data_IF_881969768351
#
_entry.id   IF_881969768351
#
_cell.length_a   1.000
_cell.length_b   1.000
_cell.length_c   1.000
_cell.angle_alpha   90.00
_cell.angle_beta   90.00
_cell.angle_gamma   90.00
#
_symmetry.space_group_name_H-M   'P 1'
#
loop_
_entity.id
_entity.type
_entity.pdbx_description
1 polymer ?
#
# COMPACT_ATOMS: atom_id res chain seq x y z
N UNK A 1 -18.15 11.38 -4.49
CA UNK A 1 -18.00 10.38 -6.06
C UNK A 1 -16.38 10.54 -6.87
N UNK A 2 -15.76 12.00 -6.60
CA UNK A 2 -14.61 11.86 -7.09
C UNK A 2 -14.15 11.34 -6.37
N UNK A 3 -13.59 11.44 -5.13
CA UNK A 3 -13.07 10.35 -4.38
C UNK A 3 -12.58 9.13 -4.36
N UNK A 4 -14.17 8.93 -4.75
CA UNK A 4 -14.04 7.21 -4.94
C UNK A 4 -13.28 6.41 -6.19
N UNK A 5 -13.77 7.24 -7.62
CA UNK A 5 -12.95 7.30 -8.47
C UNK A 5 -11.52 7.21 -8.42
N UNK A 6 -10.82 8.07 -7.72
CA UNK A 6 -9.58 8.43 -7.58
C UNK A 6 -9.00 7.14 -6.98
N UNK A 7 -9.22 6.65 -5.36
CA UNK A 7 -9.58 5.19 -4.38
C UNK A 7 -9.26 3.94 -5.93
N UNK A 8 -9.74 3.92 -6.43
CA UNK A 8 -10.59 3.03 -7.29
C UNK A 8 -9.25 2.81 -8.67
N UNK A 9 -8.76 3.81 -8.92
CA UNK A 9 -7.90 4.12 -9.82
C UNK A 9 -6.52 3.80 -9.21
N UNK A 10 -6.28 4.65 -8.10
CA UNK A 10 -4.97 3.95 -7.25
C UNK A 10 -5.18 2.45 -7.09
N UNK A 11 -5.89 1.90 -6.89
CA UNK A 11 -6.20 0.48 -6.20
C UNK A 11 -5.66 -0.57 -7.54
N UNK A 12 -6.07 0.11 -8.84
CA UNK A 12 -6.31 -0.25 -10.20
C UNK A 12 -4.38 -0.04 -10.31
N UNK A 13 -3.69 0.81 -10.17
CA UNK A 13 -2.21 0.94 -10.07
C UNK A 13 -1.56 0.30 -9.44
N UNK A 14 -1.98 0.49 -7.84
CA UNK A 14 -1.02 -0.06 -7.14
C UNK A 14 -1.25 -1.57 -7.31
N UNK A 15 -2.65 -1.86 -7.37
CA UNK A 15 -2.80 -3.55 -7.63
C UNK A 15 -3.58 -3.89 -8.68
N UNK A 16 -2.91 -3.73 -10.17
CA UNK A 16 -3.57 -3.99 -11.34
C UNK A 16 -3.92 -5.29 -11.63
N UNK A 17 -3.74 -6.45 -10.82
CA UNK A 17 -5.07 -7.53 -10.12
C UNK A 17 -4.61 -8.41 -9.41
N UNK A 18 -5.16 -9.10 -8.79
CA UNK A 18 -5.69 -9.75 -7.74
C UNK A 18 -6.21 -11.31 -7.91
N UNK A 19 -5.75 -11.99 -7.11
CA UNK A 19 -5.68 -13.66 -6.82
C UNK A 19 -7.44 -13.39 -6.28
N UNK A 20 -8.17 -14.50 -6.97
CA UNK A 20 -9.70 -14.56 -6.44
C UNK A 20 -9.59 -15.09 -4.70
N UNK A 21 -10.39 -14.96 -4.67
CA UNK A 21 -10.64 -15.06 -2.88
C UNK A 21 -9.75 -14.02 -1.65
N UNK A 22 -9.89 -13.13 -2.47
CA UNK A 22 -8.85 -12.10 -1.10
C UNK A 22 -9.73 -10.96 -0.38
N UNK A 23 -9.53 -10.47 0.23
CA UNK A 23 -10.10 -9.74 1.17
C UNK A 23 -9.12 -8.50 1.54
N UNK A 24 -9.92 -7.45 0.91
CA UNK A 24 -8.97 -6.56 1.16
C UNK A 24 -9.66 -5.56 2.75
N UNK A 25 -8.42 -5.06 3.36
CA UNK A 25 -8.80 -5.04 4.89
C UNK A 25 -8.17 -3.52 4.89
N UNK A 26 -8.95 -2.62 5.66
CA UNK A 26 -8.21 -1.17 6.22
C UNK A 26 -9.12 -0.79 6.98
N UNK A 27 -8.53 -0.04 7.79
CA UNK A 27 -9.10 0.76 9.01
C UNK A 27 -10.77 1.53 8.78
N UNK A 28 -10.78 2.72 7.54
CA UNK A 28 -11.88 2.53 6.97
C UNK A 28 -11.25 3.62 5.98
N UNK A 29 -12.04 3.77 4.92
CA UNK A 29 -11.65 4.92 3.55
C UNK A 29 -12.19 6.23 3.81
N UNK A 30 -11.30 7.21 3.49
CA UNK A 30 -11.80 8.28 3.68
C UNK A 30 -13.18 9.20 2.92
N UNK A 31 -13.92 8.71 3.07
CA UNK A 31 -15.33 9.06 2.50
C UNK A 31 -16.49 9.04 3.39
N UNK A 32 -16.85 9.81 3.26
CA UNK A 32 -17.88 10.52 4.23
C UNK A 32 -19.29 9.26 4.30
N UNK A 33 -20.22 8.61 4.50
CA UNK A 33 -21.72 7.61 4.31
C UNK A 33 -21.38 7.06 3.33
N UNK A 34 -20.07 6.56 3.18
CA UNK A 34 -19.65 5.48 2.67
C UNK A 34 -19.64 4.26 3.47
N UNK A 35 -20.02 3.03 3.24
CA UNK A 35 -19.69 1.57 3.69
C UNK A 35 -18.53 0.66 2.98
N UNK A 36 -17.77 0.29 4.03
CA UNK A 36 -17.13 -1.22 3.62
C UNK A 36 -18.06 -1.85 2.39
N UNK A 37 -18.92 -2.13 2.39
CA UNK A 37 -19.45 -3.02 1.42
C UNK A 37 -19.71 -2.11 0.48
N UNK A 38 -20.33 -1.11 0.16
CA UNK A 38 -20.10 -0.16 -0.97
C UNK A 38 -19.02 -0.12 -1.87
N UNK A 39 -17.41 -0.33 -1.51
CA UNK A 39 -17.02 -0.77 -2.63
C UNK A 39 -16.69 -2.17 -3.37
N UNK A 40 -17.38 -3.18 -2.63
CA UNK A 40 -17.38 -4.57 -3.20
C UNK A 40 -17.81 -4.53 -4.04
N UNK A 41 -18.84 -4.48 -4.79
CA UNK A 41 -18.91 -4.14 -5.97
C UNK A 41 -18.74 -3.68 -7.13
N UNK A 42 -18.04 -2.57 -6.91
CA UNK A 42 -17.25 -1.60 -7.45
C UNK A 42 -15.55 -2.48 -7.90
N UNK A 43 -15.06 -3.16 -6.73
CA UNK A 43 -13.90 -3.69 -6.74
C UNK A 43 -14.18 -5.33 -7.41
N UNK A 44 -15.31 -5.70 -7.26
CA UNK A 44 -15.62 -7.11 -8.29
C UNK A 44 -15.73 -6.48 -9.89
N UNK A 45 -16.44 -5.89 -9.81
CA UNK A 45 -16.25 -5.14 -11.78
C UNK A 45 -15.01 -4.99 -12.41
N UNK A 46 -14.45 -4.27 -11.43
CA UNK A 46 -13.00 -4.08 -12.02
C UNK A 46 -11.76 -5.70 -12.06
N UNK A 47 -12.05 -6.05 -11.02
CA UNK A 47 -11.12 -6.98 -10.92
C UNK A 47 -11.50 -8.48 -11.31
N UNK A 48 -13.22 -8.65 -11.63
CA UNK A 48 -13.28 -10.14 -11.90
C UNK A 48 -14.25 -9.39 -13.08
N UNK A 49 -14.29 -8.59 -14.24
CA UNK A 49 -15.37 -8.14 -14.88
C UNK A 49 -15.72 -9.27 -15.91
N UNK A 50 -15.32 -10.48 -15.67
CA UNK A 50 -15.86 -11.80 -16.32
C UNK A 50 -16.83 -13.00 -15.27
N UNK A 51 -16.55 -12.46 -14.51
CA UNK A 51 -17.90 -12.56 -13.00
C UNK A 51 -19.19 -12.98 -13.42
N UNK A 52 -19.22 -14.23 -13.04
CA UNK A 52 -20.80 -14.61 -13.55
C UNK A 52 -21.74 -15.76 -12.42
N UNK A 53 -22.41 -14.85 -11.30
CA UNK A 53 -23.05 -15.42 -10.19
C UNK A 53 -22.58 -17.12 -9.65
N UNK A 54 -21.73 -16.79 -8.79
CA UNK A 54 -21.18 -17.88 -7.89
C UNK A 54 -20.82 -17.31 -6.19
N UNK A 55 -19.55 -17.75 -5.77
CA UNK A 55 -19.31 -17.21 -4.45
C UNK A 55 -18.26 -15.75 -5.36
N UNK A 56 -18.04 -14.83 -4.57
CA UNK A 56 -17.70 -13.84 -4.89
C UNK A 56 -16.23 -13.56 -5.14
N UNK A 57 -15.64 -12.45 -6.29
CA UNK A 57 -14.35 -13.26 -5.82
C UNK A 57 -13.28 -12.06 -4.71
N UNK A 58 -14.13 -11.37 -4.38
CA UNK A 58 -13.48 -9.85 -3.85
C UNK A 58 -14.67 -9.45 -2.41
N UNK A 59 -14.46 -8.86 -1.38
CA UNK A 59 -14.87 -8.20 -0.53
C UNK A 59 -13.83 -7.32 0.06
N UNK A 60 -14.25 -6.10 0.50
CA UNK A 60 -13.56 -5.20 1.64
C UNK A 60 -14.23 -5.10 2.62
N UNK A 61 -13.46 -4.96 3.61
CA UNK A 61 -14.13 -4.80 5.58
C UNK A 61 -13.40 -3.84 6.03
N UNK A 62 -14.28 -2.77 6.57
CA UNK A 62 -13.77 -1.75 7.54
C UNK A 62 -13.24 -2.90 9.26
N UNK A 63 -11.97 -2.91 9.25
CA UNK A 63 -11.60 -3.16 10.18
C UNK A 63 -12.41 -2.42 11.95
N UNK A 64 -12.20 -1.22 11.54
CA UNK A 64 -13.10 -0.49 12.39
C UNK A 64 -14.50 -0.89 12.91
N UNK A 65 -15.47 -1.29 11.79
CA UNK A 65 -16.78 -1.84 11.72
C UNK A 65 -17.02 -3.61 12.12
N UNK A 66 -15.82 -4.19 11.98
CA UNK A 66 -16.20 -5.56 11.85
C UNK A 66 -15.21 -6.28 12.74
N UNK A 67 -14.32 -5.99 13.22
CA UNK A 67 -13.68 -6.41 14.49
C UNK A 67 -14.15 -7.13 15.66
N UNK A 68 -13.81 -8.01 15.93
CA UNK A 68 -14.89 -8.73 16.84
C UNK A 68 -16.51 -8.97 16.82
N UNK A 69 -16.88 -9.19 15.23
CA UNK A 69 -17.99 -9.69 14.88
C UNK A 69 -18.17 -11.01 14.24
N UNK A 70 -19.07 -11.25 13.75
CA UNK A 70 -19.41 -12.86 12.91
C UNK A 70 -18.54 -12.72 11.92
N UNK A 71 -18.56 -11.65 10.82
CA UNK A 71 -17.54 -11.92 9.61
C UNK A 71 -15.61 -11.73 9.95
N UNK A 72 -15.54 -10.85 11.09
CA UNK A 72 -14.21 -11.24 11.11
C UNK A 72 -13.84 -10.55 13.40
N UNK A 73 -13.92 -12.06 13.95
CA UNK A 73 -13.55 -12.33 15.16
C UNK A 73 -12.36 -11.89 15.45
N UNK A 74 -11.43 -11.56 14.84
CA UNK A 74 -9.93 -11.50 15.22
C UNK A 74 -9.05 -10.79 14.25
N UNK A 75 -8.39 -10.35 14.67
CA UNK A 75 -7.35 -9.99 13.42
C UNK A 75 -6.03 -11.09 13.69
N UNK A 76 -6.35 -12.40 13.25
CA UNK A 76 -5.36 -13.50 13.58
C UNK A 76 -5.34 -14.22 12.14
N UNK A 77 -4.67 -15.15 11.35
CA UNK A 77 -4.34 -15.95 10.51
C UNK A 77 -5.55 -16.73 10.47
N UNK A 78 -5.52 -17.47 9.48
CA UNK A 78 -6.60 -18.58 9.17
C UNK A 78 -8.12 -18.62 9.79
N UNK A 79 -8.73 -17.00 10.26
CA UNK A 79 -9.56 -16.82 10.32
C UNK A 79 -10.71 -16.90 9.51
N UNK A 80 -11.50 -17.88 9.38
CA UNK A 80 -12.71 -18.25 8.28
C UNK A 80 -13.20 -16.70 8.29
N UNK A 81 -14.02 -16.33 7.13
CA UNK A 81 -14.73 -15.37 6.84
C UNK A 81 -15.50 -15.63 5.81
N UNK A 82 -17.01 -15.43 6.20
CA UNK A 82 -18.29 -15.39 5.55
C UNK A 82 -19.06 -14.38 5.55
N UNK A 83 -19.42 -14.02 4.60
CA UNK A 83 -20.24 -12.89 4.13
C UNK A 83 -21.43 -12.99 3.07
N UNK A 84 -22.39 -13.28 3.65
CA UNK A 84 -24.15 -13.31 2.49
C UNK A 84 -24.07 -11.91 2.07
N UNK A 85 -23.24 -11.54 0.81
CA UNK A 85 -23.78 -10.26 -0.21
C UNK A 85 -24.62 -10.57 -0.65
N UNK A 86 -26.13 -10.09 0.00
CA UNK A 86 -27.50 -10.10 -0.85
C UNK A 86 -27.88 -11.25 -1.20
N UNK A 87 -27.67 -11.37 -2.90
CA UNK A 87 -27.88 -12.94 -3.24
C UNK A 87 -26.70 -13.57 -3.89
N UNK A 88 -25.25 -13.55 -3.73
CA UNK A 88 -24.21 -14.02 -3.82
C UNK A 88 -23.48 -14.18 -2.44
N UNK A 89 -22.74 -15.15 -2.09
CA UNK A 89 -22.18 -15.05 -0.89
C UNK A 89 -20.34 -14.69 -1.16
N UNK A 90 -20.04 -14.36 0.00
CA UNK A 90 -18.17 -14.23 0.03
C UNK A 90 -17.76 -15.70 0.80
N UNK A 91 -16.88 -15.92 0.27
CA UNK A 91 -15.56 -17.07 1.92
C UNK A 91 -14.65 -17.38 1.35
N UNK A 92 -13.72 -17.02 2.45
CA UNK A 92 -12.20 -16.88 2.18
C UNK A 92 -12.15 -17.24 3.98
N UNK A 93 -10.34 -16.54 3.75
CA UNK A 93 -9.95 -16.37 5.18
C UNK A 93 -9.09 -15.25 5.56
N UNK A 94 -8.65 -15.19 6.83
CA UNK A 94 -7.75 -13.86 6.69
C UNK A 94 -6.38 -13.79 6.57
N UNK A 95 -5.97 -15.41 6.20
CA UNK A 95 -4.86 -15.96 5.34
C UNK A 95 -4.68 -15.11 3.98
N UNK A 96 -6.03 -15.03 3.59
CA UNK A 96 -5.83 -13.99 1.90
C UNK A 96 -6.50 -12.87 2.12
N UNK A 97 -6.04 -12.07 2.88
CA UNK A 97 -5.88 -10.70 3.63
C UNK A 97 -4.70 -9.89 2.42
N UNK A 98 -4.89 -8.30 1.99
CA UNK A 98 -4.26 -7.26 1.22
C UNK A 98 -5.00 -6.28 2.34
N UNK A 99 -4.19 -5.58 3.31
CA UNK A 99 -4.17 -4.81 4.17
C UNK A 99 -3.44 -3.49 3.44
N UNK A 100 -5.08 -2.28 3.12
CA UNK A 100 -4.70 -1.16 2.71
C UNK A 100 -4.69 0.23 3.40
N UNK A 101 -4.18 0.85 3.08
CA UNK A 101 -4.30 2.13 3.74
C UNK A 101 -4.26 3.51 2.99
N UNK A 102 -5.80 3.95 3.07
CA UNK A 102 -6.12 5.17 2.16
C UNK A 102 -5.74 6.58 3.25
N UNK A 103 -5.23 7.50 3.19
CA UNK A 103 -5.10 8.52 4.11
C UNK A 103 -5.80 9.19 3.33
N UNK A 104 -6.65 10.41 3.97
CA UNK A 104 -7.73 11.50 3.93
C UNK A 104 -6.58 11.88 2.99
N UNK A 105 -5.18 12.99 3.15
CA UNK A 105 -4.67 13.47 2.15
C UNK A 105 -3.50 12.62 1.73
N UNK A 106 -2.90 12.11 0.57
CA UNK A 106 -1.79 11.59 0.20
C UNK A 106 -2.60 9.82 -1.07
N UNK A 107 -1.75 8.89 -0.66
CA UNK A 107 -2.42 8.10 -1.55
C UNK A 107 -2.49 6.64 -1.03
N UNK A 108 -2.90 5.75 -1.92
CA UNK A 108 -3.49 4.22 -1.42
C UNK A 108 -1.82 4.04 -0.99
N UNK A 109 -2.17 2.66 -0.10
CA UNK A 109 -1.14 2.43 -0.03
C UNK A 109 -1.21 0.59 0.50
N UNK A 110 -0.69 -0.24 -0.18
CA UNK A 110 -0.44 -1.91 0.53
C UNK A 110 0.36 -2.09 1.87
N UNK A 111 -0.11 -2.39 2.54
CA UNK A 111 0.70 -2.68 3.80
C UNK A 111 1.27 -3.80 4.07
N UNK A 112 2.59 -4.35 3.82
CA UNK A 112 3.49 -5.19 3.77
C UNK A 112 4.69 -5.29 5.08
N UNK A 113 3.69 -6.46 5.67
CA UNK A 113 4.78 -6.81 7.22
C UNK A 113 6.07 -7.09 6.77
N UNK A 114 6.74 -7.51 5.40
CA UNK A 114 8.34 -7.74 5.71
C UNK A 114 9.10 -6.28 5.08
N UNK A 115 8.16 -5.12 5.21
CA UNK A 115 8.98 -3.83 5.21
C UNK A 115 8.93 -2.95 6.13
N UNK A 116 8.57 -3.56 7.01
CA UNK A 116 8.17 -2.98 8.37
C UNK A 116 7.07 -1.75 8.27
N UNK A 117 6.23 -2.56 7.57
CA UNK A 117 4.90 -0.99 7.63
C UNK A 117 4.36 -0.87 8.98
N UNK A 118 4.69 -2.17 10.12
CA UNK A 118 3.83 -1.90 11.29
C UNK A 118 4.89 -1.13 12.51
N UNK A 119 6.13 -0.57 11.61
CA UNK A 119 7.15 0.27 12.45
C UNK A 119 7.04 2.07 11.92
N UNK A 120 6.96 1.86 10.23
CA UNK A 120 6.08 3.51 9.88
C UNK A 120 5.39 3.65 10.06
N UNK A 121 4.26 2.97 10.39
CA UNK A 121 2.93 3.33 10.43
C UNK A 121 2.27 3.44 11.95
N UNK A 122 3.20 3.20 12.92
CA UNK A 122 2.72 2.85 14.01
C UNK A 122 1.85 4.17 15.18
N UNK A 123 1.92 5.01 14.12
CA UNK A 123 1.18 6.21 14.72
C UNK A 123 -0.50 6.04 14.13
N UNK A 124 -0.71 4.98 12.97
CA UNK A 124 -2.42 4.60 12.58
C UNK A 124 -2.65 4.11 13.86
N UNK A 125 -4.13 4.30 13.90
CA UNK A 125 -4.63 3.42 14.92
C UNK A 125 -4.75 1.88 15.03
N UNK A 126 -4.75 1.77 16.14
CA UNK A 126 -4.38 -0.30 16.52
C UNK A 126 -5.06 -1.07 15.70
N UNK A 127 -6.19 -1.21 14.98
CA UNK A 127 -6.83 -1.67 14.14
C UNK A 127 -6.48 -1.61 13.30
N UNK A 128 -5.97 -0.65 12.43
CA UNK A 128 -4.91 -1.15 11.29
C UNK A 128 -3.60 -1.67 11.33
N UNK A 129 -2.79 -1.06 12.30
CA UNK A 129 -1.56 -1.67 12.95
C UNK A 129 -1.37 -2.84 12.73
N UNK A 130 -2.59 -3.71 13.70
CA UNK A 130 -2.62 -4.95 14.06
C UNK A 130 -3.30 -5.88 13.49
N UNK A 131 -4.04 -5.20 12.07
CA UNK A 131 -3.78 -6.51 10.60
C UNK A 131 -2.51 -6.47 9.99
N UNK A 132 -2.25 -5.28 9.82
CA UNK A 132 -0.50 -5.56 8.97
C UNK A 132 0.24 -6.73 8.66
N UNK A 133 0.51 -7.55 10.17
CA UNK A 133 0.90 -9.09 9.78
C UNK A 133 0.11 -10.15 8.99
N UNK A 134 -1.38 -9.77 8.84
CA UNK A 134 -2.44 -10.64 7.88
C UNK A 134 -1.97 -10.35 6.19
N UNK A 135 -1.40 -8.89 6.44
CA UNK A 135 -1.08 -8.54 4.58
C UNK A 135 -0.26 -9.29 4.19
N UNK A 136 -1.07 -10.33 2.93
CA UNK A 136 -0.53 -10.94 2.04
C UNK A 136 -0.05 -10.31 0.23
N UNK A 137 0.71 -9.09 0.11
CA UNK A 137 1.06 -8.95 -0.94
C UNK A 137 1.44 -9.92 -2.80
N UNK A 138 1.60 -10.64 -2.05
CA UNK A 138 1.80 -11.87 -3.26
C UNK A 138 0.52 -12.30 -4.09
N UNK A 139 -0.45 -11.56 -3.29
CA UNK A 139 -2.21 -11.86 -4.28
C UNK A 139 -2.18 -11.28 -5.17
N UNK A 140 -1.36 -9.87 -4.64
CA UNK A 140 -1.43 -8.85 -6.02
C UNK A 140 -0.52 -9.54 -7.27
N UNK A 141 -1.27 -9.49 -8.94
CA UNK A 141 -0.77 -9.78 -9.75
C UNK A 141 -0.04 -8.68 -10.52
N UNK A 142 0.88 -8.29 -10.63
CA UNK A 142 1.70 -7.05 -10.67
C UNK A 142 1.79 -7.03 -12.49
N UNK A 143 2.02 -7.71 -13.08
CA UNK A 143 1.92 -7.71 -14.97
C UNK A 143 0.88 -9.05 -15.58
N UNK A 144 -0.45 -8.34 -15.16
CA UNK A 144 -1.34 -9.03 -15.70
C UNK A 144 -1.44 -9.03 -17.05
N UNK A 145 -2.30 -9.61 -18.06
CA UNK A 145 -2.61 -9.30 -19.62
C UNK A 145 -3.79 -8.65 -19.42
N UNK A 146 -4.43 -8.29 -18.51
CA UNK A 146 -5.40 -7.45 -18.52
C UNK A 146 -5.47 -6.95 -17.23
N UNK A 147 -5.07 -5.60 -17.05
CA UNK A 147 -5.08 -4.76 -15.73
C UNK A 147 -6.37 -4.86 -15.43
N UNK A 148 -6.95 -4.41 -14.12
CA UNK A 148 -8.03 -4.12 -13.74
C UNK A 148 -8.54 -2.51 -14.01
N UNK A 149 -9.38 -2.21 -14.23
CA UNK A 149 -10.01 -0.94 -14.53
C UNK A 149 -11.18 -0.57 -14.38
N UNK A 150 -11.35 0.84 -13.26
CA UNK A 150 -12.25 1.21 -12.81
C UNK A 150 -13.60 1.52 -13.66
N UNK A 151 -14.87 0.54 -13.92
CA UNK A 151 -15.89 0.79 -15.15
C UNK A 151 -16.31 2.46 -15.02
N UNK A 152 -16.77 2.69 -14.16
CA UNK A 152 -17.66 4.23 -14.10
C UNK A 152 -16.82 5.48 -14.34
N UNK A 153 -15.74 5.33 -14.19
CA UNK A 153 -14.62 6.08 -13.95
C UNK A 153 -13.29 6.34 -14.59
N UNK A 154 -13.21 7.96 -15.65
CA UNK A 154 -12.16 7.98 -16.13
C UNK A 154 -11.04 8.16 -15.53
N UNK A 155 -9.90 7.31 -16.05
CA UNK A 155 -8.57 7.75 -15.86
C UNK A 155 -8.00 9.10 -15.85
N UNK A 156 -7.82 9.67 -14.28
CA UNK A 156 -7.73 11.01 -14.35
C UNK A 156 -6.19 11.04 -14.33
N UNK A 157 -5.82 12.33 -14.81
CA UNK A 157 -4.30 13.03 -15.17
C UNK A 157 -3.47 12.02 -14.13
N UNK A 158 -2.13 12.02 -14.67
CA UNK A 158 -0.98 11.08 -13.80
C UNK A 158 -0.32 12.09 -13.04
N UNK A 159 -1.23 12.43 -11.78
CA UNK A 159 -0.50 12.90 -10.78
C UNK A 159 0.81 11.80 -10.09
N UNK A 160 1.18 12.85 -8.39
CA UNK A 160 1.69 12.25 -7.92
C UNK A 160 1.54 10.49 -7.04
N UNK A 161 0.27 10.47 -7.23
CA UNK A 161 -0.04 9.30 -6.62
C UNK A 161 0.06 7.96 -7.86
N UNK A 162 -0.19 8.68 -8.92
CA UNK A 162 0.11 7.38 -9.91
C UNK A 162 1.70 7.20 -10.01
N UNK A 163 2.28 7.40 -10.48
CA UNK A 163 4.00 7.70 -9.67
C UNK A 163 4.59 6.86 -8.31
N UNK A 164 3.65 7.00 -7.00
CA UNK A 164 4.34 6.57 -5.89
C UNK A 164 3.60 5.32 -5.90
N UNK A 165 2.37 5.10 -6.61
CA UNK A 165 1.32 3.73 -6.32
C UNK A 165 2.32 2.55 -7.33
N UNK A 166 2.92 3.45 -8.60
CA UNK A 166 3.55 2.31 -9.83
C UNK A 166 5.00 2.11 -8.89
N UNK A 167 5.60 3.11 -8.45
CA UNK A 167 7.39 2.97 -7.37
C UNK A 167 6.78 1.60 -5.95
N UNK A 168 5.82 2.02 -5.34
CA UNK A 168 5.48 1.23 -4.59
C UNK A 168 5.30 -0.59 -5.01
N UNK A 169 4.73 -0.90 -6.31
CA UNK A 169 4.73 -1.89 -6.95
C UNK A 169 6.37 -2.23 -7.70
N UNK A 170 6.67 -1.30 -8.13
CA UNK A 170 7.86 -1.98 -8.43
C UNK A 170 8.91 -2.06 -7.37
N UNK A 171 8.77 -1.81 -6.01
CA UNK A 171 9.70 -1.74 -5.38
C UNK A 171 9.09 -3.27 -4.38
N UNK A 172 7.45 -3.83 -4.49
CA UNK A 172 7.53 -5.35 -4.25
C UNK A 172 8.29 -6.25 -5.09
N UNK A 173 8.60 -5.82 -6.59
CA UNK A 173 9.25 -6.54 -7.15
C UNK A 173 11.03 -6.63 -7.12
N UNK A 174 11.16 -5.84 -6.39
CA UNK A 174 12.50 -5.65 -6.30
C UNK A 174 13.50 -4.59 -7.42
N UNK A 175 12.36 -4.28 -8.30
CA UNK A 175 12.25 -3.59 -9.33
C UNK A 175 13.34 -1.73 -9.23
N UNK A 176 13.90 -1.76 -8.41
CA UNK A 176 14.51 -0.63 -7.91
C UNK A 176 14.50 0.59 -8.92
N UNK A 177 15.70 0.43 -9.86
CA UNK A 177 15.65 1.01 -10.68
C UNK A 177 14.04 1.61 -11.48
N UNK A 178 13.46 1.02 -11.61
CA UNK A 178 12.01 1.38 -11.94
C UNK A 178 11.46 2.13 -11.44
N UNK A 179 11.43 2.20 -9.82
CA UNK A 179 11.08 3.25 -8.70
C UNK A 179 11.64 4.63 -8.99
N UNK A 180 13.21 3.92 -9.07
CA UNK A 180 13.97 5.58 -9.40
C UNK A 180 13.98 6.51 -10.70
N UNK A 181 13.68 5.48 -11.73
CA UNK A 181 13.17 6.67 -13.22
C UNK A 181 11.30 7.08 -13.13
N UNK A 182 10.24 6.60 -12.04
CA UNK A 182 9.22 6.61 -11.99
C UNK A 182 9.63 8.25 -10.50
N UNK A 183 10.28 8.01 -9.88
CA UNK A 183 10.77 9.45 -8.95
C UNK A 183 11.20 10.54 -9.86
N UNK A 184 12.36 10.56 -10.75
CA UNK A 184 13.01 11.14 -11.86
C UNK A 184 11.47 11.68 -12.62
N UNK A 185 10.83 10.87 -13.48
CA UNK A 185 9.56 11.41 -14.22
C UNK A 185 8.57 12.37 -13.53
N UNK A 186 8.34 12.02 -12.14
CA UNK A 186 7.58 12.51 -10.77
C UNK A 186 8.09 13.75 -10.69
N UNK A 187 9.25 14.37 -10.13
CA UNK A 187 10.01 15.46 -9.72
C UNK A 187 10.45 16.21 -11.37
N UNK A 188 10.84 16.13 -12.79
CA UNK A 188 10.96 16.68 -13.43
C UNK A 188 9.77 17.51 -13.82
N UNK A 189 8.22 16.86 -13.70
CA UNK A 189 7.20 17.14 -13.66
C UNK A 189 6.40 18.16 -12.15
N UNK A 190 7.31 18.17 -11.50
CA UNK A 190 7.33 19.20 -10.84
C UNK A 190 6.31 18.97 -9.47
N UNK A 191 5.82 17.37 -9.68
CA UNK A 191 5.06 16.69 -8.46
C UNK A 191 5.86 16.19 -7.30
N UNK A 192 5.40 16.58 -6.13
CA UNK A 192 5.69 16.20 -5.46
C UNK A 192 4.23 15.77 -4.10
N UNK A 193 4.59 15.07 -2.90
CA UNK A 193 3.48 14.30 -2.48
C UNK A 193 3.10 15.41 -1.16
N UNK A 194 1.67 15.24 -1.11
CA UNK A 194 1.46 15.60 0.43
C UNK A 194 1.53 15.10 1.50
N UNK A 195 1.50 13.90 2.08
CA UNK A 195 2.20 12.96 2.60
C UNK A 195 3.81 12.76 2.62
N UNK A 196 4.38 13.52 3.35
CA UNK A 196 5.63 13.21 3.31
C UNK A 196 6.55 11.87 3.91
N UNK A 197 5.58 10.84 4.20
CA UNK A 197 5.67 9.51 4.43
C UNK A 197 6.07 8.54 3.06
N UNK A 198 5.12 9.02 1.98
CA UNK A 198 5.37 9.27 0.64
C UNK A 198 6.82 8.72 -0.17
N UNK A 199 7.75 9.64 0.36
CA UNK A 199 8.97 9.81 -0.10
C UNK A 199 9.44 8.45 0.10
N UNK A 200 9.45 8.05 1.04
CA UNK A 200 10.29 6.89 1.62
C UNK A 200 10.45 5.64 0.87
N UNK A 201 9.45 5.36 0.32
CA UNK A 201 9.33 4.71 -1.09
C UNK A 201 10.38 4.55 -2.36
N UNK A 202 10.97 6.16 -2.54
CA UNK A 202 12.17 6.54 -3.19
C UNK A 202 13.38 6.57 -2.42
N UNK A 203 12.93 6.94 -1.27
CA UNK A 203 14.61 6.93 -0.50
C UNK A 203 15.07 5.43 -0.59
N UNK A 204 14.20 4.37 -0.08
CA UNK A 204 14.39 2.68 -0.56
C UNK A 204 15.00 2.64 -1.96
N UNK A 205 14.64 2.76 -2.83
CA UNK A 205 14.51 3.10 -4.13
C UNK A 205 15.92 3.41 -4.47
N UNK A 206 16.72 4.42 -4.28
CA UNK A 206 17.90 5.48 -4.78
C UNK A 206 18.76 4.20 -3.86
N UNK A 207 18.40 4.07 -2.12
CA UNK A 207 19.13 3.29 -1.78
C UNK A 207 19.62 2.48 -1.72
N UNK A 208 18.79 1.03 -2.36
CA UNK A 208 18.58 -0.03 -2.70
C UNK A 208 19.57 -0.01 -4.88
N UNK A 209 19.60 1.24 -4.96
CA UNK A 209 20.42 0.79 -6.13
C UNK A 209 21.37 1.56 -6.40
N UNK A 210 22.37 1.76 -4.96
CA UNK A 210 23.44 2.47 -4.57
C UNK A 210 23.59 3.75 -4.79
N UNK A 211 22.39 4.64 -4.55
CA UNK A 211 22.71 6.11 -4.73
C UNK A 211 22.14 6.55 -3.58
N UNK A 212 23.20 6.39 -2.58
CA UNK A 212 23.15 6.46 -1.35
C UNK A 212 22.73 8.08 -1.28
N UNK A 213 23.51 8.72 -1.94
CA UNK A 213 23.50 10.50 -1.92
C UNK A 213 21.69 11.08 -1.91
N UNK A 214 21.48 10.49 -3.04
CA UNK A 214 19.84 11.29 -3.34
C UNK A 214 18.84 10.65 -1.95
N UNK A 215 19.03 9.01 -1.69
CA UNK A 215 18.62 8.73 -0.76
C UNK A 215 18.97 9.53 0.67
N UNK A 216 19.68 10.25 1.15
CA UNK A 216 20.18 10.67 2.35
C UNK A 216 19.04 12.40 1.74
N UNK A 217 19.32 12.68 0.59
CA UNK A 217 18.83 14.27 0.68
C UNK A 217 17.55 13.74 0.48
N UNK A 218 16.68 12.64 0.62
CA UNK A 218 14.91 12.97 0.31
C UNK A 218 14.46 12.31 1.78
N UNK A 219 15.53 11.60 2.38
CA UNK A 219 15.49 11.76 3.74
C UNK A 219 15.45 12.52 4.69
N UNK A 220 16.33 13.53 4.15
CA UNK A 220 16.33 14.67 4.80
C UNK A 220 15.10 15.38 4.92
N UNK A 221 14.70 15.63 3.17
CA UNK A 221 13.24 16.31 2.44
C UNK A 221 12.44 15.98 3.25
N UNK A 222 12.22 14.91 3.69
CA UNK A 222 10.74 14.03 4.19
C UNK A 222 11.11 14.52 5.68
N UNK A 223 12.18 14.28 6.63
CA UNK A 223 12.14 14.88 7.89
C UNK A 223 11.81 16.09 7.83
N UNK A 224 12.26 17.24 7.27
CA UNK A 224 11.78 18.47 7.33
C UNK A 224 10.61 18.84 7.06
N UNK A 225 10.18 17.97 6.46
CA UNK A 225 8.57 18.47 5.83
C UNK A 225 7.50 17.74 7.03
N UNK A 226 8.50 17.26 7.70
CA UNK A 226 8.02 16.44 9.16
C UNK A 226 8.58 15.48 9.99
N UNK A 227 9.04 15.93 11.08
CA UNK A 227 9.93 15.34 11.72
C UNK A 227 9.71 13.95 12.74
N UNK A 228 8.24 13.83 12.68
CA UNK A 228 7.52 12.62 13.34
C UNK A 228 8.09 11.88 12.25
N UNK A 229 8.00 11.72 11.08
CA UNK A 229 7.99 10.15 10.21
C UNK A 229 9.21 9.35 10.37
N UNK A 230 10.50 10.45 11.31
CA UNK A 230 11.63 9.76 11.49
C UNK A 230 11.52 7.89 11.52
N UNK A 231 10.56 7.56 12.44
CA UNK A 231 10.98 6.13 12.42
C UNK A 231 10.45 5.40 11.44
N UNK A 232 9.96 5.69 10.39
CA UNK A 232 9.91 5.37 8.69
C UNK A 232 10.59 5.60 8.05
N UNK A 233 11.78 6.60 8.14
CA UNK A 233 13.12 7.05 7.83
C UNK A 233 13.99 5.74 8.20
N UNK A 234 13.91 5.88 9.30
CA UNK A 234 15.12 4.41 10.41
C UNK A 234 14.31 3.37 9.85
N UNK A 235 13.75 2.87 9.72
CA UNK A 235 12.85 1.40 8.75
C UNK A 235 13.13 1.38 7.96
N UNK A 236 13.46 2.30 6.92
CA UNK A 236 14.03 2.12 5.45
C UNK A 236 15.04 1.89 5.37
N UNK A 237 15.84 2.88 6.46
CA UNK A 237 17.58 2.57 6.50
C UNK A 237 17.67 1.71 7.21
N UNK A 238 17.13 0.91 8.12
CA UNK A 238 17.72 -0.67 9.16
C UNK A 238 17.46 -1.76 7.61
N UNK A 239 16.21 -1.54 6.88
CA UNK A 239 15.97 -2.24 5.65
C UNK A 239 17.39 -2.40 5.01
N UNK A 240 17.83 -1.40 4.37
CA UNK A 240 18.65 -0.97 3.12
C UNK A 240 19.98 -1.50 4.00
N UNK A 241 20.23 -1.36 5.42
CA UNK A 241 21.21 -2.30 5.70
C UNK A 241 21.38 -3.74 6.08
N UNK A 242 20.05 -4.30 5.67
CA UNK A 242 19.91 -5.98 5.76
C UNK A 242 19.71 -6.18 4.62
N UNK A 243 19.74 -5.48 3.53
CA UNK A 243 19.41 -6.40 2.30
C UNK A 243 19.82 -5.57 1.06
N UNK A 244 20.49 -4.21 1.44
CA UNK A 244 20.81 -3.24 0.20
C UNK A 244 22.38 -4.05 -0.46
N UNK A 245 23.03 -2.89 -1.21
CA UNK A 245 24.25 -3.08 -1.95
C UNK A 245 25.33 -4.00 -1.17
N UNK A 246 26.19 -4.53 -1.40
CA UNK A 246 27.22 -5.51 -0.74
C UNK A 246 28.28 -4.39 -0.64
N UNK A 247 28.89 -4.27 0.41
CA UNK A 247 30.10 -3.36 1.26
C UNK A 247 29.32 -1.64 1.54
N UNK A 248 28.27 -1.90 1.23
CA UNK A 248 27.77 -0.32 1.59
C UNK A 248 27.20 -0.27 2.89
N UNK A 249 28.07 -1.31 4.24
CA UNK A 249 27.68 -0.47 5.71
C UNK A 249 27.92 -0.23 6.00
N UNK A 250 28.95 0.66 5.90
CA UNK A 250 29.34 1.64 6.63
C UNK A 250 29.13 3.03 6.39
N UNK A 251 28.45 3.10 4.64
CA UNK A 251 27.73 3.98 4.24
C UNK A 251 26.44 3.85 5.07
N UNK A 252 25.84 3.37 5.01
CA UNK A 252 24.22 2.59 5.48
C UNK A 252 24.15 3.44 7.02
N UNK A 253 25.40 2.94 8.10
CA UNK A 253 25.39 2.56 8.98
C UNK A 253 25.86 4.49 9.18
N UNK A 254 26.58 5.24 8.88
CA UNK A 254 26.80 6.65 8.95
C UNK A 254 25.50 7.27 8.86
N UNK A 255 25.00 7.25 7.63
CA UNK A 255 23.58 7.55 7.10
C UNK A 255 22.38 7.62 8.08
N UNK A 256 22.53 6.39 8.77
CA UNK A 256 21.34 6.18 9.92
C UNK A 256 21.87 6.79 11.19
N UNK A 257 23.30 6.75 11.80
CA UNK A 257 23.54 7.74 12.98
C UNK A 257 23.25 9.69 12.77
N UNK A 258 23.37 9.85 11.22
CA UNK A 258 22.85 11.57 10.79
C UNK A 258 21.31 11.36 11.04
N UNK A 259 20.83 10.59 10.96
CA UNK A 259 19.11 10.92 10.90
C UNK A 259 18.83 10.66 12.46
N UNK A 260 19.47 10.05 13.70
CA UNK A 260 19.41 9.61 15.12
C UNK A 260 18.45 8.55 14.82
N UNK A 261 19.03 7.35 14.21
CA UNK A 261 18.30 6.46 14.46
C UNK A 261 19.32 5.44 15.04
N UNK A 262 18.52 5.34 16.26
CA UNK A 262 18.98 4.48 17.16
C UNK A 262 18.38 2.77 17.01
N UNK A 263 20.21 2.11 17.53
CA UNK A 263 19.67 0.42 16.97
C UNK A 263 18.53 0.04 18.21
#
# INVERSE_FOLDING_TARGET
WQKQGEIYWQMAWRMPALEPNTVLLTHQMPIDYETDLSFTAPINWMYAPEYVRADLPYILLYTEKRIGGVTLPALEKDIPIYYPYRTVDFRSSTSNAVVIYMPQNGCLRVLDPARGDAVTYSRQPDVLTNAIPLSDPSRIIPDPGQPARPKFFTEPEHGWCYYFTHAELANQMDRYQRSVMLAEEAIAAGLEPEDPTEWLVFVEAYAMSGDFATAEELSRTALDADGRIRRGVCEVWSQVQARGPEGSEKSVETIRLSFDCNP
#
